data_IF_302017614429
#
_entry.id   IF_302017614429
#
_cell.length_a   1.000
_cell.length_b   1.000
_cell.length_c   1.000
_cell.angle_alpha   90.00
_cell.angle_beta   90.00
_cell.angle_gamma   90.00
#
_symmetry.space_group_name_H-M   'P 1'
#
loop_
_entity.id
_entity.type
_entity.pdbx_description
1 polymer ?
#
# COMPACT_ATOMS: atom_id res chain seq x y z
N UNK A 1 13.82 -14.59 -6.95
CA UNK A 1 13.21 -15.34 -8.14
C UNK A 1 12.04 -14.64 -8.72
N UNK A 2 11.84 -15.02 -10.05
CA UNK A 2 11.07 -14.06 -10.82
C UNK A 2 9.79 -14.42 -10.02
N UNK A 3 8.97 -15.16 -10.17
CA UNK A 3 7.64 -15.66 -9.31
C UNK A 3 7.29 -14.89 -8.08
N UNK A 4 8.01 -14.55 -7.11
CA UNK A 4 8.14 -14.00 -6.16
C UNK A 4 7.91 -12.33 -6.29
N UNK A 5 8.73 -11.67 -8.03
CA UNK A 5 8.75 -10.47 -7.92
C UNK A 5 7.08 -10.32 -8.82
N UNK A 6 6.68 -11.27 -9.21
CA UNK A 6 5.38 -11.46 -9.96
C UNK A 6 4.41 -11.42 -9.01
N UNK A 7 4.80 -11.84 -7.62
CA UNK A 7 3.64 -12.44 -6.78
C UNK A 7 2.45 -10.97 -6.50
N UNK A 8 1.01 -11.28 -7.00
CA UNK A 8 0.43 -9.85 -6.31
C UNK A 8 0.10 -10.05 -4.53
N UNK A 9 0.29 -8.49 -3.91
CA UNK A 9 -0.09 -8.32 -2.96
C UNK A 9 -1.04 -7.49 -2.76
N UNK A 10 -1.75 -7.60 -1.62
CA UNK A 10 -2.80 -6.19 -1.13
C UNK A 10 -2.19 -5.41 -0.12
N UNK A 11 -2.17 -3.91 -0.47
CA UNK A 11 -1.78 -2.87 0.20
C UNK A 11 -3.22 -2.22 0.73
N UNK A 12 -2.96 -1.79 1.88
CA UNK A 12 -4.49 -1.38 2.84
C UNK A 12 -3.69 -0.13 3.18
N UNK A 13 -4.25 1.07 3.07
CA UNK A 13 -3.80 2.35 3.66
C UNK A 13 -5.05 3.03 4.48
N UNK A 14 -4.72 3.80 5.08
CA UNK A 14 -5.87 4.23 6.05
C UNK A 14 -5.17 5.50 5.99
N UNK A 15 -6.09 7.21 5.55
CA UNK A 15 -5.31 7.93 5.42
C UNK A 15 -6.52 9.28 6.19
N UNK A 16 -6.03 9.92 6.54
CA UNK A 16 -7.13 11.19 7.46
C UNK A 16 -8.00 12.08 6.44
N UNK A 17 -6.70 12.54 5.62
CA UNK A 17 -7.32 13.52 4.09
C UNK A 17 -6.95 12.64 2.78
N UNK A 18 -7.85 13.42 2.15
CA UNK A 18 -7.27 13.66 0.44
C UNK A 18 -5.74 14.02 0.30
N UNK A 19 -4.78 14.53 0.91
CA UNK A 19 -3.73 15.50 1.41
C UNK A 19 -2.80 13.99 1.64
N UNK A 20 -3.14 13.36 2.42
CA UNK A 20 -2.69 12.27 3.28
C UNK A 20 -2.79 11.26 1.95
N UNK A 21 -4.04 10.90 1.13
CA UNK A 21 -3.96 10.19 0.38
C UNK A 21 -3.11 9.95 -0.81
N UNK A 22 -3.03 11.60 -1.23
CA UNK A 22 -1.83 11.66 -2.50
C UNK A 22 -0.39 11.20 -1.85
N UNK A 23 -0.03 11.87 -0.90
CA UNK A 23 1.08 11.58 -0.42
C UNK A 23 1.37 10.02 -0.35
N UNK A 24 0.29 9.42 -0.08
CA UNK A 24 0.34 7.91 0.35
C UNK A 24 0.82 7.18 -1.11
N UNK A 25 -0.06 7.44 -1.81
CA UNK A 25 -0.26 7.20 -3.33
C UNK A 25 1.37 7.59 -3.89
N UNK A 26 1.80 8.59 -3.80
CA UNK A 26 2.94 9.17 -4.60
C UNK A 26 4.19 8.24 -4.08
N UNK A 27 3.97 7.70 -2.56
CA UNK A 27 5.00 7.52 -1.90
C UNK A 27 5.17 5.62 -2.31
N UNK A 28 3.69 5.24 -2.11
CA UNK A 28 3.96 3.63 -2.29
C UNK A 28 4.28 3.47 -3.89
N UNK A 29 4.02 4.10 -5.15
CA UNK A 29 4.37 4.31 -6.88
C UNK A 29 5.58 4.01 -6.52
N UNK A 30 6.20 4.83 -6.00
CA UNK A 30 8.11 4.93 -6.01
C UNK A 30 8.70 3.67 -5.08
N UNK A 31 8.07 3.26 -4.88
CA UNK A 31 8.44 1.59 -3.88
C UNK A 31 8.36 0.76 -4.59
N UNK A 32 7.13 0.75 -4.92
CA UNK A 32 6.49 -1.03 -5.68
C UNK A 32 6.57 -0.82 -7.13
N UNK A 33 7.03 -2.18 -8.10
CA UNK A 33 6.87 -2.77 -9.55
C UNK A 33 5.82 -1.87 -10.20
N UNK A 34 4.47 -2.03 -9.25
CA UNK A 34 3.48 -2.02 -9.97
C UNK A 34 2.16 -1.15 -8.82
N UNK A 35 0.88 -0.61 -9.30
CA UNK A 35 0.12 -0.46 -8.01
C UNK A 35 -0.76 0.49 -9.05
N UNK A 36 -2.25 -0.94 -8.47
CA UNK A 36 -3.50 -0.61 -9.25
C UNK A 36 -4.63 0.06 -7.83
N UNK A 37 -5.20 0.79 -7.65
CA UNK A 37 -5.93 1.01 -6.87
C UNK A 37 -7.17 0.08 -7.27
N UNK A 38 -7.42 -0.39 -5.96
CA UNK A 38 -8.97 -1.91 -6.83
C UNK A 38 -9.85 -1.05 -5.86
N UNK A 39 -10.28 -0.52 -4.48
CA UNK A 39 -11.13 0.34 -3.93
C UNK A 39 -10.96 1.20 -3.16
N UNK A 40 -11.66 2.42 -3.21
CA UNK A 40 -11.35 3.28 -2.50
C UNK A 40 -12.82 3.42 -1.72
N UNK A 41 -12.54 4.06 -0.33
CA UNK A 41 -14.29 4.27 0.89
C UNK A 41 -13.72 5.41 1.63
N UNK A 42 -14.37 6.16 1.24
CA UNK A 42 -14.34 7.58 1.67
C UNK A 42 -15.23 7.99 2.99
N UNK A 43 -15.13 8.18 4.29
CA UNK A 43 -15.72 8.54 4.92
C UNK A 43 -15.30 10.09 5.69
N UNK A 44 -16.37 10.66 6.42
CA UNK A 44 -15.22 11.83 6.88
C UNK A 44 -14.32 11.27 8.49
N UNK A 45 -13.19 12.35 7.69
CA UNK A 45 -12.07 11.75 8.59
C UNK A 45 -10.77 11.02 8.24
N UNK A 46 -11.72 9.66 7.14
CA UNK A 46 -11.16 8.28 7.11
C UNK A 46 -11.26 8.10 5.68
N UNK A 47 -9.84 8.13 4.60
CA UNK A 47 -10.28 7.77 3.79
C UNK A 47 -9.25 6.17 3.55
N UNK A 48 -10.30 5.16 2.70
CA UNK A 48 -9.73 3.37 2.96
C UNK A 48 -9.25 3.20 1.50
N UNK A 49 -7.86 3.24 1.34
CA UNK A 49 -7.54 2.52 -0.25
C UNK A 49 -6.90 1.18 0.23
N UNK A 50 -7.33 0.07 -1.15
CA UNK A 50 -6.77 -0.83 -1.14
C UNK A 50 -6.29 -0.97 -2.52
N UNK A 51 -5.14 -0.85 -2.44
CA UNK A 51 -4.06 -1.17 -3.96
C UNK A 51 -3.70 -2.74 -4.33
N UNK A 52 -3.62 -3.16 -5.25
CA UNK A 52 -3.06 -4.66 -5.49
C UNK A 52 -1.45 -4.16 -5.78
N UNK A 53 -0.75 -4.64 -5.86
CA UNK A 53 0.52 -4.30 -5.74
C UNK A 53 1.63 -5.47 -6.03
N UNK A 54 2.85 -5.17 -6.81
CA UNK A 54 4.07 -5.74 -7.35
C UNK A 54 5.32 -4.84 -6.73
N UNK A 55 5.65 -6.08 -6.10
CA UNK A 55 6.98 -6.19 -5.05
C UNK A 55 8.11 -6.39 -5.89
N UNK A 56 9.35 -5.28 -5.99
CA UNK A 56 10.98 -5.77 -6.57
C UNK A 56 11.24 -6.49 -5.07
N UNK A 57 11.86 -7.59 -5.56
CA UNK A 57 12.81 -8.69 -4.69
C UNK A 57 11.74 -9.07 -3.32
N UNK A 58 10.29 -8.67 -3.23
CA UNK A 58 9.69 -9.24 -1.95
C UNK A 58 9.98 -8.25 -1.16
N UNK A 59 10.68 -7.02 -1.14
CA UNK A 59 10.81 -6.21 0.04
C UNK A 59 9.92 -5.48 0.41
N UNK A 60 9.36 -5.59 2.13
CA UNK A 60 8.08 -4.87 2.48
C UNK A 60 8.54 -3.71 3.09
N UNK A 61 9.86 -3.30 3.03
CA UNK A 61 10.37 -2.28 4.25
C UNK A 61 9.41 -1.09 3.85
N UNK A 62 8.96 -0.72 2.79
CA UNK A 62 8.44 0.44 2.34
C UNK A 62 7.20 0.93 3.51
N UNK A 63 6.93 -0.38 3.86
CA UNK A 63 5.47 0.11 4.38
C UNK A 63 5.93 0.71 5.83
N UNK A 64 7.04 0.38 6.43
CA UNK A 64 6.70 1.27 7.71
C UNK A 64 6.98 2.78 7.26
N UNK A 65 7.90 3.14 6.10
CA UNK A 65 7.89 4.51 6.02
C UNK A 65 6.70 4.96 5.46
N UNK A 66 6.15 4.27 4.85
CA UNK A 66 4.45 4.72 4.41
C UNK A 66 3.57 4.96 5.20
N UNK A 67 3.50 4.33 6.23
CA UNK A 67 2.55 4.32 7.63
C UNK A 67 3.22 5.39 8.72
N UNK A 68 4.77 5.89 8.30
CA UNK A 68 4.80 7.44 9.01
C UNK A 68 4.68 8.78 8.39
N UNK A 69 4.20 8.72 7.22
CA UNK A 69 3.83 9.57 6.40
C UNK A 69 2.44 10.91 7.31
N UNK A 70 2.69 11.88 7.18
CA UNK A 70 1.91 12.59 7.86
C UNK A 70 0.41 12.27 7.03
N UNK A 71 -0.63 12.41 7.93
CA UNK A 71 -1.99 12.01 8.12
C UNK A 71 -2.20 10.62 7.56
N UNK A 72 -1.26 9.53 7.32
CA UNK A 72 -1.41 7.89 7.39
C UNK A 72 -1.81 7.49 8.72
N UNK A 73 -2.80 6.90 8.64
CA UNK A 73 -2.55 6.37 10.08
C UNK A 73 -2.74 4.87 10.28
N UNK A 74 -2.81 4.22 9.27
CA UNK A 74 -1.75 2.86 9.34
C UNK A 74 -1.41 2.35 7.84
N UNK A 75 -0.90 1.07 7.57
CA UNK A 75 -0.67 0.35 6.33
C UNK A 75 -0.60 -0.80 6.49
N UNK A 76 -1.17 -1.64 5.63
CA UNK A 76 -1.04 -2.88 5.74
C UNK A 76 -0.76 -4.26 4.49
N UNK A 77 0.13 -4.87 4.59
CA UNK A 77 0.46 -5.83 2.95
C UNK A 77 0.34 -6.80 4.09
N UNK A 78 -0.12 -7.33 2.50
CA UNK A 78 -0.80 -8.94 2.64
C UNK A 78 -0.48 -9.48 1.45
N UNK A 79 -0.18 -10.83 1.07
CA UNK A 79 -0.15 -11.32 0.03
C UNK A 79 -1.52 -11.44 -0.14
N UNK A 80 -1.34 -11.85 -1.52
CA UNK A 80 -3.10 -12.15 -2.14
C UNK A 80 -3.84 -13.51 -1.99
N UNK A 81 -2.97 -14.52 -1.31
CA UNK A 81 -3.30 -15.61 -0.84
C UNK A 81 -3.66 -15.51 0.88
N UNK A 82 -3.49 -14.20 1.28
CA UNK A 82 -4.20 -14.39 2.42
C UNK A 82 -2.98 -14.25 3.84
N UNK A 83 -1.36 -14.72 3.11
CA UNK A 83 -0.09 -14.99 4.07
C UNK A 83 0.74 -14.09 4.49
N UNK A 84 1.17 -14.01 5.17
CA UNK A 84 1.74 -12.38 5.74
C UNK A 84 2.73 -12.15 4.72
N UNK A 85 2.56 -11.22 4.10
CA UNK A 85 4.10 -10.71 3.44
C UNK A 85 5.33 -10.53 3.60
N UNK A 86 5.86 -10.24 5.13
CA UNK A 86 6.94 -10.16 5.66
C UNK A 86 7.62 -11.19 5.53
#
# INVERSE_FOLDING_TARGET
DRRDEERPYILVVHCADETAELAARDFAASRVKALSLKSKSVSPGRVELNYEVRLSDGAADFVNALAALPGVENAVLVSYNGDYAA
#
